data_IF_181891228231
#
_entry.id   IF_181891228231
#
_cell.length_a   1.000
_cell.length_b   1.000
_cell.length_c   1.000
_cell.angle_alpha   90.00
_cell.angle_beta   90.00
_cell.angle_gamma   90.00
#
_symmetry.space_group_name_H-M   'P 1'
#
loop_
_entity.id
_entity.type
_entity.pdbx_description
1 polymer ?
#
# COMPACT_ATOMS: atom_id res chain seq x y z
N UNK A 1 -13.11 25.72 -33.63
CA UNK A 1 -14.27 25.00 -32.95
C UNK A 1 -13.39 24.80 -31.46
N UNK A 2 -13.71 26.08 -31.08
CA UNK A 2 -13.73 25.99 -29.66
C UNK A 2 -14.61 26.40 -29.30
N UNK A 3 -15.19 25.59 -28.16
CA UNK A 3 -16.15 25.58 -27.34
C UNK A 3 -17.18 24.85 -26.69
N UNK A 4 -16.62 24.27 -25.55
CA UNK A 4 -17.35 23.67 -24.68
C UNK A 4 -16.34 22.33 -23.67
N UNK A 5 -15.49 23.24 -22.89
CA UNK A 5 -14.95 22.85 -21.55
C UNK A 5 -15.78 23.46 -20.49
N UNK A 6 -16.76 23.32 -20.21
CA UNK A 6 -17.50 23.51 -19.44
C UNK A 6 -16.80 22.74 -18.07
N UNK A 7 -15.97 24.10 -17.21
CA UNK A 7 -15.83 23.73 -16.14
C UNK A 7 -16.90 23.48 -15.37
N UNK A 8 -17.05 21.75 -14.64
CA UNK A 8 -17.43 21.70 -13.38
C UNK A 8 -16.95 22.59 -12.05
N UNK A 9 -16.85 23.94 -12.14
CA UNK A 9 -17.22 24.54 -10.81
C UNK A 9 -18.75 24.54 -9.58
N UNK A 10 -17.63 23.01 -9.01
CA UNK A 10 -18.81 22.87 -7.66
C UNK A 10 -18.26 24.11 -7.19
N UNK A 11 -19.66 25.06 -6.67
CA UNK A 11 -19.73 26.15 -6.11
C UNK A 11 -18.29 25.77 -4.90
N UNK A 12 -17.75 26.85 -4.49
CA UNK A 12 -16.32 27.08 -3.43
C UNK A 12 -17.69 27.42 -2.09
N UNK A 13 -17.77 26.86 -1.27
CA UNK A 13 -18.06 27.02 0.40
C UNK A 13 -16.89 26.39 0.39
N UNK A 14 -16.40 27.68 0.90
CA UNK A 14 -14.73 27.53 1.57
C UNK A 14 -15.23 26.80 2.50
N UNK A 15 -14.73 25.51 2.95
CA UNK A 15 -14.30 24.36 4.17
C UNK A 15 -13.32 25.28 5.17
N UNK A 16 -13.21 25.64 6.08
CA UNK A 16 -12.20 25.75 6.93
C UNK A 16 -10.85 25.24 6.48
N UNK A 17 -9.74 26.06 5.96
CA UNK A 17 -8.58 25.31 5.45
C UNK A 17 -8.17 24.66 7.07
N UNK A 18 -8.34 22.62 7.04
CA UNK A 18 -7.62 22.15 8.55
C UNK A 18 -6.85 21.55 8.19
N UNK A 19 -6.49 22.38 7.07
CA UNK A 19 -4.82 21.67 6.45
C UNK A 19 -3.64 21.98 7.72
N UNK A 20 -4.03 22.69 8.58
CA UNK A 20 -3.04 23.63 9.35
C UNK A 20 -3.59 22.43 11.31
N UNK A 21 -4.50 22.03 11.31
CA UNK A 21 -4.87 21.73 12.54
C UNK A 21 -4.15 20.61 13.14
N UNK A 22 -4.10 19.53 12.33
CA UNK A 22 -3.77 18.05 12.91
C UNK A 22 -2.21 18.39 12.12
N UNK A 23 -1.43 17.24 13.18
CA UNK A 23 -0.22 17.12 12.37
C UNK A 23 -0.62 15.48 11.26
N UNK A 24 -0.07 15.29 9.76
CA UNK A 24 -0.65 14.48 9.20
C UNK A 24 1.15 13.88 8.81
N UNK A 25 0.38 12.00 9.12
CA UNK A 25 1.36 10.97 8.81
C UNK A 25 0.67 10.08 7.69
N UNK A 26 1.25 10.84 6.54
CA UNK A 26 1.26 9.70 5.34
C UNK A 26 1.41 8.52 5.18
N UNK A 27 0.97 7.39 5.45
CA UNK A 27 1.75 5.60 5.57
C UNK A 27 2.04 5.01 4.42
N UNK A 28 1.06 6.23 2.97
CA UNK A 28 0.88 5.28 1.79
C UNK A 28 1.41 6.29 0.61
N UNK A 29 3.04 6.35 0.72
CA UNK A 29 3.35 7.06 -0.66
C UNK A 29 4.96 5.99 -1.26
N UNK A 30 5.00 6.88 -2.42
CA UNK A 30 6.26 5.77 -3.07
C UNK A 30 7.14 7.17 -3.23
N UNK A 31 8.27 6.66 -3.43
CA UNK A 31 9.72 7.27 -3.33
C UNK A 31 10.18 7.03 -4.74
N UNK A 32 10.55 7.70 -5.68
CA UNK A 32 11.16 7.27 -7.24
C UNK A 32 12.38 8.16 -7.86
N UNK A 33 13.31 8.05 -6.30
CA UNK A 33 14.50 8.79 -6.79
C UNK A 33 15.16 8.48 -8.01
N UNK A 34 16.22 9.83 -8.77
CA UNK A 34 16.24 9.36 -10.12
C UNK A 34 17.80 8.32 -9.68
N UNK A 35 18.28 8.10 -8.97
CA UNK A 35 19.54 7.27 -8.85
C UNK A 35 19.42 6.18 -8.86
N UNK A 36 18.23 5.80 -7.89
CA UNK A 36 17.33 4.63 -7.68
C UNK A 36 16.95 3.97 -9.04
N UNK A 37 16.62 4.92 -9.88
CA UNK A 37 16.00 4.13 -11.17
C UNK A 37 17.88 4.00 -12.03
N UNK A 38 18.61 4.81 -12.35
CA UNK A 38 19.85 4.84 -12.68
C UNK A 38 20.16 3.56 -12.55
N UNK A 39 20.81 3.00 -10.86
CA UNK A 39 20.93 1.98 -10.60
C UNK A 39 20.30 0.27 -11.11
N UNK A 40 18.93 0.69 -10.38
CA UNK A 40 18.25 -0.39 -11.25
C UNK A 40 18.72 -0.59 -12.78
N UNK A 41 18.86 0.72 -13.80
CA UNK A 41 19.11 -0.27 -15.09
C UNK A 41 20.48 -0.35 -15.03
N UNK A 42 21.26 -0.05 -14.44
CA UNK A 42 22.92 -0.38 -14.03
C UNK A 42 22.83 -2.34 -13.52
N UNK A 43 22.27 -2.49 -12.92
CA UNK A 43 21.84 -3.80 -12.75
C UNK A 43 21.56 -4.73 -13.56
N UNK A 44 20.10 -4.54 -14.19
CA UNK A 44 19.69 -5.57 -14.80
C UNK A 44 19.81 -4.97 -16.11
N UNK A 45 20.58 -4.04 -17.45
CA UNK A 45 20.68 -3.62 -18.38
C UNK A 45 19.32 -3.11 -18.83
N UNK A 46 19.57 -2.57 -19.94
CA UNK A 46 18.43 -1.78 -20.93
C UNK A 46 17.68 -3.18 -21.69
N UNK A 47 16.37 -3.55 -20.51
CA UNK A 47 15.56 -4.00 -21.07
C UNK A 47 14.11 -2.79 -21.61
N UNK A 48 13.74 -3.24 -22.50
CA UNK A 48 12.55 -2.70 -23.06
C UNK A 48 11.46 -2.03 -22.29
N UNK A 49 11.51 -2.97 -21.37
CA UNK A 49 10.19 -2.85 -19.95
C UNK A 49 10.77 -1.65 -19.34
N UNK A 50 12.06 -1.76 -18.76
CA UNK A 50 12.29 -0.99 -17.83
C UNK A 50 13.12 0.51 -18.57
N UNK A 51 13.14 0.64 -19.93
CA UNK A 51 13.32 2.16 -20.38
C UNK A 51 11.58 2.34 -20.59
N UNK A 52 10.65 1.95 -20.87
CA UNK A 52 9.15 1.99 -20.66
C UNK A 52 9.02 2.85 -19.69
N UNK A 53 9.04 2.39 -18.57
CA UNK A 53 9.43 2.43 -17.23
C UNK A 53 10.25 4.05 -17.01
N UNK A 54 11.41 4.29 -17.13
CA UNK A 54 12.12 5.21 -16.80
C UNK A 54 11.51 6.35 -18.31
N UNK A 55 11.08 6.23 -19.15
CA UNK A 55 10.39 7.07 -19.85
C UNK A 55 9.08 7.89 -19.60
N UNK A 56 8.30 6.89 -19.19
CA UNK A 56 7.04 7.04 -18.02
C UNK A 56 7.35 7.77 -17.07
N UNK A 57 8.44 7.54 -16.17
CA UNK A 57 9.31 8.08 -15.00
C UNK A 57 9.51 9.53 -15.15
N UNK A 58 10.60 9.83 -16.19
CA UNK A 58 10.69 10.88 -16.66
C UNK A 58 10.18 12.13 -16.96
N UNK A 59 9.02 11.41 -17.79
CA UNK A 59 7.76 13.05 -18.21
C UNK A 59 7.55 13.67 -17.40
N UNK A 60 7.16 14.53 -16.86
CA UNK A 60 6.33 15.44 -15.50
C UNK A 60 5.63 15.09 -16.14
N UNK A 61 4.65 14.74 -17.03
CA UNK A 61 3.36 15.05 -17.64
C UNK A 61 2.69 13.41 -17.49
N UNK A 62 3.00 12.69 -17.19
CA UNK A 62 2.64 11.26 -16.92
C UNK A 62 2.70 10.90 -15.65
N UNK A 63 1.92 9.78 -15.16
CA UNK A 63 1.55 9.11 -13.61
C UNK A 63 2.40 8.76 -12.72
N UNK A 64 3.90 8.84 -13.18
CA UNK A 64 5.03 8.73 -12.53
C UNK A 64 6.08 9.14 -12.30
N UNK A 65 5.43 10.54 -11.02
CA UNK A 65 7.07 11.76 -11.41
C UNK A 65 7.90 10.91 -10.34
N UNK A 66 9.33 11.19 -11.61
CA UNK A 66 10.51 10.74 -10.57
C UNK A 66 10.99 12.32 -9.38
N UNK A 67 11.51 12.13 -8.59
CA UNK A 67 11.65 13.51 -7.41
C UNK A 67 12.65 13.23 -6.78
N UNK A 68 13.39 13.86 -6.03
CA UNK A 68 14.21 14.15 -5.56
C UNK A 68 13.71 14.21 -3.82
N UNK A 69 14.17 14.04 -2.71
CA UNK A 69 13.75 13.92 -1.24
C UNK A 69 13.26 15.54 -1.06
N UNK A 70 13.89 16.06 -1.46
CA UNK A 70 13.80 17.80 -1.38
C UNK A 70 12.40 18.24 -1.66
N UNK A 71 12.10 17.84 -2.99
CA UNK A 71 10.87 18.28 -3.99
C UNK A 71 9.97 17.22 -3.09
N UNK A 72 10.11 15.98 -2.98
CA UNK A 72 8.80 15.23 -1.75
C UNK A 72 8.71 16.40 -1.09
N UNK A 73 9.79 16.75 0.04
CA UNK A 73 9.24 17.43 1.22
C UNK A 73 8.88 19.14 1.07
N UNK A 74 9.15 19.69 0.01
CA UNK A 74 8.36 20.85 -0.30
C UNK A 74 6.85 20.48 -0.59
N UNK A 75 6.54 19.49 -1.83
CA UNK A 75 5.29 18.83 -1.88
C UNK A 75 4.59 18.83 -0.73
N UNK A 76 5.45 17.87 0.89
CA UNK A 76 4.16 17.93 1.69
C UNK A 76 4.00 18.78 2.49
N UNK A 77 5.09 19.84 2.44
CA UNK A 77 4.85 21.26 2.95
C UNK A 77 3.79 21.87 2.78
N UNK A 78 3.26 21.99 1.38
CA UNK A 78 2.02 21.93 0.55
C UNK A 78 0.90 21.96 0.86
N UNK A 79 1.21 20.79 1.49
CA UNK A 79 -0.17 20.18 1.88
C UNK A 79 -0.47 19.71 3.67
N UNK A 80 0.69 20.12 4.08
CA UNK A 80 0.95 20.32 5.83
C UNK A 80 1.21 18.65 5.85
N UNK A 81 1.49 18.41 5.05
CA UNK A 81 2.11 16.78 6.15
C UNK A 81 3.36 16.43 6.59
N UNK A 82 3.22 16.47 7.56
CA UNK A 82 4.57 16.11 8.82
C UNK A 82 5.41 14.93 8.30
N UNK A 83 4.98 13.96 7.95
CA UNK A 83 5.91 12.74 7.74
C UNK A 83 5.28 12.20 6.82
N UNK A 84 6.23 11.18 5.61
CA UNK A 84 5.46 10.16 5.24
C UNK A 84 6.48 8.73 5.09
N UNK A 85 5.58 7.80 4.93
CA UNK A 85 6.01 6.67 4.78
C UNK A 85 6.30 5.84 3.46
N UNK A 86 7.79 5.90 3.28
CA UNK A 86 7.89 5.38 2.00
C UNK A 86 7.84 4.40 1.20
N UNK A 87 7.37 3.99 0.38
CA UNK A 87 7.76 2.37 0.33
C UNK A 87 8.22 2.59 -1.50
N UNK A 88 9.02 1.87 -2.17
CA UNK A 88 9.58 1.48 -3.29
C UNK A 88 8.29 0.64 -4.30
N UNK A 89 8.21 1.43 -5.56
CA UNK A 89 6.79 1.34 -6.23
C UNK A 89 7.36 -0.29 -6.77
N UNK A 90 6.41 -1.11 -6.69
CA UNK A 90 6.37 -2.29 -7.33
C UNK A 90 6.88 -2.53 -8.51
N UNK A 91 8.35 -2.85 -8.35
CA UNK A 91 9.87 -3.07 -9.29
C UNK A 91 9.15 -4.53 -9.60
N UNK A 92 8.35 -5.38 -8.33
CA UNK A 92 8.35 -6.96 -8.54
C UNK A 92 7.26 -6.77 -9.75
N UNK A 93 6.38 -6.05 -10.43
CA UNK A 93 5.92 -6.03 -11.43
C UNK A 93 6.89 -6.57 -12.77
N UNK A 94 8.21 -5.60 -12.71
CA UNK A 94 8.87 -6.27 -13.82
C UNK A 94 10.19 -6.85 -13.57
N UNK A 95 10.80 -7.31 -11.91
CA UNK A 95 11.71 -7.45 -11.47
C UNK A 95 11.49 -9.45 -11.80
N UNK A 96 10.33 -9.62 -11.31
CA UNK A 96 10.46 -11.32 -10.86
C UNK A 96 9.98 -12.00 -12.20
N UNK A 97 9.77 -11.09 -13.34
CA UNK A 97 10.18 -11.64 -14.35
C UNK A 97 11.69 -11.53 -15.34
N UNK A 98 12.00 -10.92 -14.93
CA UNK A 98 13.09 -10.15 -15.34
C UNK A 98 14.73 -10.76 -15.06
N UNK A 99 14.91 -10.83 -13.78
CA UNK A 99 15.82 -11.24 -13.20
C UNK A 99 16.07 -12.32 -12.28
N UNK A 100 17.92 -12.80 -12.78
CA UNK A 100 17.73 -14.04 -12.23
C UNK A 100 17.81 -13.60 -10.14
N UNK A 101 16.87 -14.89 -9.53
CA UNK A 101 17.28 -14.29 -8.00
C UNK A 101 18.30 -13.83 -7.36
N UNK A 102 19.48 -13.96 -7.69
CA UNK A 102 20.46 -13.47 -7.40
C UNK A 102 20.24 -11.81 -7.30
N UNK A 103 20.26 -11.32 -8.43
CA UNK A 103 19.94 -9.72 -8.87
C UNK A 103 18.94 -9.39 -7.98
N UNK A 104 18.29 -9.89 -7.73
CA UNK A 104 16.85 -9.10 -7.28
C UNK A 104 17.16 -9.12 -5.92
N UNK A 105 17.47 -10.01 -4.88
CA UNK A 105 18.59 -10.13 -3.68
C UNK A 105 19.39 -8.98 -3.74
N UNK A 106 19.98 -8.56 -4.81
CA UNK A 106 21.79 -7.42 -4.70
C UNK A 106 20.16 -6.21 -5.08
N UNK A 107 19.07 -6.14 -5.37
CA UNK A 107 18.57 -4.98 -5.68
C UNK A 107 17.80 -4.64 -4.51
N UNK A 108 17.28 -5.37 -3.89
CA UNK A 108 16.51 -5.64 -2.29
C UNK A 108 17.82 -4.64 -1.17
N UNK A 109 18.84 -5.16 -0.97
CA UNK A 109 19.89 -4.52 -0.63
C UNK A 109 20.09 -3.34 -0.74
N UNK A 110 20.02 -2.88 -2.06
CA UNK A 110 20.45 -1.23 -2.89
C UNK A 110 19.28 -0.80 -2.51
N UNK A 111 18.19 -0.95 -3.01
CA UNK A 111 16.93 -0.28 -2.17
C UNK A 111 17.37 0.61 -0.80
N UNK A 112 16.89 -0.96 0.03
CA UNK A 112 16.85 -0.53 1.31
C UNK A 112 18.38 0.20 1.94
N UNK A 113 19.54 0.33 1.46
CA UNK A 113 20.41 0.98 1.88
C UNK A 113 20.70 2.22 1.61
N UNK A 114 19.89 2.30 0.41
CA UNK A 114 19.32 3.63 -0.19
C UNK A 114 18.19 4.43 0.78
N UNK A 115 16.88 3.53 0.96
CA UNK A 115 16.20 3.97 2.14
C UNK A 115 17.05 4.62 3.12
N UNK A 116 17.87 3.93 3.84
CA UNK A 116 18.77 4.20 5.23
C UNK A 116 19.39 5.45 5.20
N UNK A 117 20.34 5.40 4.20
CA UNK A 117 20.91 6.78 3.71
C UNK A 117 20.08 8.11 3.73
N UNK A 118 18.68 8.05 2.88
CA UNK A 118 17.71 8.76 3.16
C UNK A 118 17.06 9.85 4.52
N UNK A 119 16.54 8.11 4.76
CA UNK A 119 16.01 8.47 5.94
C UNK A 119 17.06 9.18 7.30
N UNK A 120 18.20 8.50 7.57
CA UNK A 120 19.61 9.50 7.95
C UNK A 120 19.31 10.85 8.41
N UNK A 121 19.43 11.36 6.86
CA UNK A 121 19.39 12.52 6.38
C UNK A 121 18.21 13.59 6.68
N UNK A 122 17.03 13.12 6.59
CA UNK A 122 15.43 13.53 7.19
C UNK A 122 14.87 12.47 8.41
N UNK A 123 15.17 12.49 9.41
CA UNK A 123 14.74 11.39 10.27
C UNK A 123 13.57 12.05 10.80
N UNK A 124 13.07 12.48 10.97
CA UNK A 124 11.94 13.72 11.53
C UNK A 124 10.46 13.78 10.61
N UNK A 125 11.22 13.69 9.24
CA UNK A 125 10.01 13.77 8.09
C UNK A 125 9.72 12.48 7.45
N UNK A 126 11.12 11.46 7.62
CA UNK A 126 11.22 10.31 5.90
C UNK A 126 10.99 9.01 7.03
N UNK A 127 9.86 7.96 6.96
CA UNK A 127 9.99 6.75 7.23
C UNK A 127 10.27 5.94 5.79
N UNK A 128 10.96 4.88 5.77
CA UNK A 128 10.70 3.82 4.73
C UNK A 128 10.20 2.26 5.31
N UNK A 129 9.46 1.62 4.23
CA UNK A 129 9.39 0.32 3.98
C UNK A 129 10.28 -0.02 3.59
N UNK A 130 10.96 -1.59 3.80
CA UNK A 130 11.79 -2.37 3.43
C UNK A 130 11.17 -2.86 1.76
N UNK A 131 11.93 -2.79 1.28
CA UNK A 131 11.78 -4.18 -0.38
C UNK A 131 12.61 -5.56 0.33
N UNK A 132 11.57 -6.59 -0.43
CA UNK A 132 12.13 -8.04 0.26
C UNK A 132 12.03 -8.42 -1.16
N UNK A 133 12.53 -9.65 -1.84
CA UNK A 133 12.14 -10.50 -2.50
C UNK A 133 11.28 -11.47 -2.30
N UNK A 134 10.03 -10.99 -1.57
CA UNK A 134 9.67 -12.38 -1.35
C UNK A 134 8.90 -13.36 -1.77
N UNK A 135 8.48 -13.39 -3.09
CA UNK A 135 8.00 -14.32 -4.29
C UNK A 135 9.44 -15.29 -4.74
N UNK A 136 10.43 -14.57 -4.61
CA UNK A 136 11.61 -15.19 -5.49
C UNK A 136 12.47 -15.94 -4.64
N UNK A 137 12.73 -15.26 -3.51
CA UNK A 137 13.31 -15.79 -2.65
C UNK A 137 13.31 -15.18 -0.75
N UNK A 138 11.75 -16.35 -0.26
CA UNK A 138 11.27 -16.48 0.64
C UNK A 138 12.13 -16.40 2.08
N UNK A 139 13.52 -16.90 1.97
CA UNK A 139 14.52 -17.17 2.82
C UNK A 139 15.33 -16.31 2.77
N UNK A 140 15.70 -15.42 1.69
CA UNK A 140 16.48 -13.89 1.81
C UNK A 140 15.67 -13.39 2.38
N UNK A 141 14.06 -12.64 2.06
CA UNK A 141 13.42 -11.88 2.42
C UNK A 141 13.65 -11.96 4.00
N UNK A 142 13.35 -13.21 4.65
CA UNK A 142 13.37 -13.47 6.24
C UNK A 142 14.77 -12.63 6.68
N UNK A 143 15.77 -12.75 6.33
CA UNK A 143 17.71 -12.04 5.99
C UNK A 143 17.13 -10.81 5.91
N UNK A 144 16.70 -10.33 4.67
CA UNK A 144 16.68 -8.91 4.80
C UNK A 144 16.14 -7.84 5.55
N UNK A 145 14.75 -8.57 5.42
CA UNK A 145 13.72 -7.86 6.92
C UNK A 145 14.56 -7.55 8.26
N UNK A 146 14.82 -9.20 8.62
CA UNK A 146 15.84 -8.81 9.87
C UNK A 146 16.69 -7.61 10.04
N UNK A 147 17.88 -7.57 8.49
CA UNK A 147 18.76 -6.47 8.55
C UNK A 147 17.98 -5.22 8.20
N UNK A 148 17.31 -4.99 7.21
CA UNK A 148 16.88 -3.85 7.31
C UNK A 148 16.09 -3.31 8.31
N UNK A 149 15.17 -3.79 9.52
CA UNK A 149 14.91 -3.25 11.22
C UNK A 149 16.23 -3.03 12.08
N UNK A 150 16.72 -3.57 11.80
CA UNK A 150 17.62 -3.93 13.38
C UNK A 150 19.12 -3.50 12.92
N UNK A 151 19.54 -3.23 11.70
CA UNK A 151 20.78 -3.22 11.31
C UNK A 151 20.43 -1.35 10.68
N UNK A 152 18.92 -1.84 9.78
CA UNK A 152 19.54 0.04 8.99
C UNK A 152 18.49 1.06 9.35
N UNK A 153 17.53 0.46 10.24
CA UNK A 153 16.00 0.83 11.24
C UNK A 153 15.57 1.39 10.28
N UNK A 154 14.67 0.58 9.46
CA UNK A 154 13.69 0.69 8.44
C UNK A 154 12.49 1.03 9.45
N UNK A 155 11.28 1.20 8.99
CA UNK A 155 10.23 1.61 9.86
C UNK A 155 9.04 0.31 9.35
N UNK A 156 9.33 -0.51 8.59
CA UNK A 156 8.02 -1.89 8.21
C UNK A 156 8.63 -2.51 6.95
N UNK A 157 7.64 -3.25 6.03
CA UNK A 157 8.07 -3.49 4.58
C UNK A 157 6.76 -3.78 3.89
N UNK A 158 6.93 -3.35 2.87
CA UNK A 158 5.68 -3.57 1.81
C UNK A 158 6.12 -4.42 0.80
N UNK A 159 5.07 -5.39 0.69
CA UNK A 159 5.10 -6.24 -0.33
C UNK A 159 3.58 -6.37 -0.87
N UNK A 160 3.69 -7.35 -1.73
CA UNK A 160 2.72 -7.41 -2.99
C UNK A 160 1.81 -8.48 -2.64
N UNK A 161 0.48 -7.88 -3.11
CA UNK A 161 -0.73 -9.04 -2.89
C UNK A 161 -0.81 -10.03 -3.79
N UNK A 162 0.19 -9.87 -4.93
CA UNK A 162 1.01 -11.48 -5.41
C UNK A 162 2.56 -10.98 -5.54
N UNK A 163 2.69 -12.11 -5.16
CA UNK A 163 4.18 -12.05 -5.12
C UNK A 163 5.04 -13.48 -5.77
N UNK A 164 5.56 -13.14 -7.12
CA UNK A 164 5.52 -14.30 -8.33
C UNK A 164 4.66 -15.23 -8.55
N UNK A 165 3.40 -15.02 -8.57
CA UNK A 165 2.56 -15.65 -8.55
C UNK A 165 1.36 -16.50 -7.40
N UNK A 166 2.39 -16.03 -6.25
CA UNK A 166 2.02 -16.55 -5.13
C UNK A 166 1.30 -15.64 -4.05
N UNK A 167 0.38 -16.18 -3.25
CA UNK A 167 -0.34 -15.36 -2.37
C UNK A 167 -0.10 -15.23 -0.69
N UNK A 168 0.13 -14.25 -0.70
CA UNK A 168 0.72 -13.87 1.10
C UNK A 168 0.43 -14.76 1.65
N UNK A 169 -1.01 -15.33 1.80
CA UNK A 169 -1.73 -16.58 3.02
C UNK A 169 -0.75 -17.93 2.81
N UNK A 170 -0.11 -18.12 1.31
CA UNK A 170 0.17 -19.16 1.47
C UNK A 170 1.99 -19.94 2.53
N UNK A 171 1.69 -20.94 2.67
CA UNK A 171 2.97 -21.57 3.72
C UNK A 171 3.80 -21.41 3.82
N UNK A 172 4.33 -20.98 2.58
CA UNK A 172 5.85 -20.84 2.15
C UNK A 172 6.02 -19.55 2.51
N UNK A 173 5.41 -18.39 3.07
CA UNK A 173 5.72 -17.45 3.45
C UNK A 173 6.01 -17.26 5.37
N UNK A 174 5.50 -18.24 6.10
CA UNK A 174 5.18 -17.98 7.30
C UNK A 174 5.95 -17.64 8.09
N UNK A 175 7.53 -18.02 7.12
CA UNK A 175 8.52 -17.90 8.33
C UNK A 175 8.87 -16.19 7.99
N UNK A 176 8.54 -15.90 6.93
CA UNK A 176 8.44 -13.89 6.89
C UNK A 176 7.37 -13.86 7.97
N UNK A 177 6.72 -14.04 7.89
CA UNK A 177 5.31 -13.28 8.99
C UNK A 177 5.36 -13.95 10.44
N UNK A 178 6.27 -14.75 10.50
CA UNK A 178 6.52 -14.99 12.14
C UNK A 178 7.90 -14.26 12.49
N UNK A 179 8.28 -13.45 11.39
CA UNK A 179 9.60 -12.99 11.71
C UNK A 179 9.21 -11.31 11.61
N UNK A 180 7.92 -10.79 11.04
CA UNK A 180 7.50 -9.40 11.21
C UNK A 180 6.34 -9.23 12.28
N UNK A 181 6.06 -9.86 12.94
CA UNK A 181 5.55 -10.18 14.15
C UNK A 181 6.41 -10.61 14.91
N UNK A 182 7.73 -11.14 15.25
CA UNK A 182 8.85 -11.25 15.91
C UNK A 182 9.58 -9.65 16.34
N UNK A 183 9.76 -9.09 15.18
CA UNK A 183 10.31 -7.52 15.06
C UNK A 183 8.91 -6.52 15.37
N UNK A 184 7.55 -6.97 15.52
CA UNK A 184 6.51 -6.14 15.51
C UNK A 184 6.48 -4.74 14.87
N UNK A 185 6.93 -5.09 13.45
CA UNK A 185 6.84 -4.49 12.41
C UNK A 185 5.75 -4.46 11.24
N UNK A 186 4.96 -3.48 10.67
CA UNK A 186 3.93 -3.10 10.04
C UNK A 186 4.10 -3.79 8.73
N UNK A 187 3.46 -4.22 7.95
CA UNK A 187 3.66 -4.83 6.76
C UNK A 187 2.27 -4.17 5.66
N UNK A 188 3.13 -3.34 5.03
CA UNK A 188 1.80 -2.37 3.69
C UNK A 188 1.62 -4.06 2.57
N UNK A 189 0.52 -4.06 2.34
CA UNK A 189 0.46 -4.76 1.23
C UNK A 189 -0.45 -4.21 0.40
N UNK A 190 0.46 -3.96 -0.52
CA UNK A 190 0.05 -2.73 -1.91
C UNK A 190 -0.22 -3.86 -3.46
N UNK A 191 -0.96 -3.49 -3.82
CA UNK A 191 -1.36 -4.58 -5.05
C UNK A 191 -0.40 -4.50 -6.01
N UNK A 192 -0.30 -5.83 -6.54
CA UNK A 192 0.67 -6.15 -7.34
C UNK A 192 0.25 -6.62 -9.26
N UNK A 193 1.29 -6.84 -9.69
CA UNK A 193 0.86 -7.86 -11.15
C UNK A 193 -0.32 -9.03 -10.76
N UNK A 194 -1.71 -8.77 -11.37
CA UNK A 194 -2.58 -9.77 -10.66
C UNK A 194 -2.34 -10.91 -11.59
N UNK A 195 -2.27 -12.00 -11.64
CA UNK A 195 -2.66 -13.43 -11.67
C UNK A 195 -3.69 -13.80 -11.82
N UNK A 196 -4.87 -12.99 -11.98
CA UNK A 196 -6.30 -13.35 -12.40
C UNK A 196 -6.57 -12.52 -13.69
N UNK A 197 -6.15 -11.69 -14.23
CA UNK A 197 -6.58 -10.67 -15.01
C UNK A 197 -5.09 -10.49 -16.53
N UNK A 198 -5.29 -11.06 -17.18
CA UNK A 198 -4.58 -10.84 -18.46
C UNK A 198 -4.89 -9.72 -18.99
N UNK A 199 -4.56 -8.54 -18.19
CA UNK A 199 -4.07 -7.01 -18.97
C UNK A 199 -3.95 -6.81 -20.10
N UNK A 200 -2.89 -7.71 -20.60
CA UNK A 200 -2.91 -7.52 -22.27
C UNK A 200 -3.64 -7.96 -22.86
N UNK A 201 -4.96 -8.61 -22.64
CA UNK A 201 -5.71 -8.83 -23.07
C UNK A 201 -7.02 -6.67 -23.83
N UNK A 202 -6.39 -6.69 -24.37
CA UNK A 202 -6.82 -5.89 -25.76
C UNK A 202 -7.63 -4.50 -25.30
N UNK A 203 -9.01 -4.73 -24.47
CA UNK A 203 -9.54 -3.73 -23.94
C UNK A 203 -9.30 -3.02 -22.73
N UNK A 204 -8.39 -3.89 -21.67
CA UNK A 204 -8.32 -3.49 -20.31
C UNK A 204 -7.20 -2.59 -19.50
N UNK A 205 -6.18 -2.38 -21.29
CA UNK A 205 -5.20 -1.22 -21.07
C UNK A 205 -5.71 0.09 -21.43
N UNK A 206 -6.80 0.18 -21.76
CA UNK A 206 -7.74 1.50 -22.28
C UNK A 206 -8.18 2.07 -20.85
N UNK A 207 -8.08 3.15 -20.51
CA UNK A 207 -8.54 4.04 -19.81
C UNK A 207 -8.18 3.37 -18.03
N UNK A 208 -6.83 3.37 -18.15
CA UNK A 208 -5.74 2.98 -17.14
C UNK A 208 -7.24 1.84 -16.11
N UNK A 209 -7.33 0.81 -16.74
CA UNK A 209 -8.85 0.00 -16.36
C UNK A 209 -7.58 -1.03 -15.35
N UNK A 210 -6.59 -0.90 -15.31
CA UNK A 210 -5.82 -2.36 -14.34
C UNK A 210 -5.79 -1.36 -13.15
N UNK A 211 -5.22 -0.55 -13.30
CA UNK A 211 -5.55 0.54 -11.72
C UNK A 211 -6.18 1.04 -11.13
N UNK A 212 -7.72 1.31 -11.80
CA UNK A 212 -8.93 1.71 -11.20
C UNK A 212 -9.97 0.67 -10.96
N UNK A 213 -9.69 -0.56 -11.90
CA UNK A 213 -10.76 -1.92 -11.27
C UNK A 213 -9.77 -3.07 -11.03
N UNK A 214 -8.84 -3.41 -11.89
CA UNK A 214 -7.70 -4.36 -11.27
C UNK A 214 -7.21 -4.11 -10.10
N UNK A 215 -6.75 -3.52 -9.94
CA UNK A 215 -6.04 -3.14 -8.46
C UNK A 215 -6.97 -3.76 -7.47
N UNK A 216 -8.26 -3.05 -7.55
CA UNK A 216 -8.93 -3.38 -6.36
C UNK A 216 -9.18 -4.94 -6.10
N UNK A 217 -10.18 -5.16 -7.47
CA UNK A 217 -10.06 -6.69 -7.67
C UNK A 217 -9.10 -7.51 -7.07
N UNK A 218 -7.86 -7.71 -7.23
CA UNK A 218 -6.85 -8.17 -6.84
C UNK A 218 -6.61 -7.76 -5.56
N UNK A 219 -6.59 -6.81 -4.94
CA UNK A 219 -6.41 -6.68 -3.23
C UNK A 219 -7.41 -7.57 -2.92
N UNK A 220 -9.13 -7.32 -3.10
CA UNK A 220 -10.43 -7.60 -2.80
C UNK A 220 -10.25 -9.25 -2.39
N UNK A 221 -9.63 -10.05 -4.07
CA UNK A 221 -9.40 -11.68 -3.71
C UNK A 221 -8.08 -12.15 -2.81
N UNK A 222 -7.05 -11.84 -2.80
CA UNK A 222 -5.97 -11.47 -1.73
C UNK A 222 -6.22 -11.62 -0.23
N UNK A 223 -6.57 -10.92 0.06
CA UNK A 223 -7.37 -10.14 1.17
C UNK A 223 -8.81 -11.68 1.91
N UNK A 224 -9.34 -11.86 1.06
CA UNK A 224 -10.50 -13.22 1.13
C UNK A 224 -9.88 -14.43 1.26
N UNK A 225 -9.16 -14.45 0.48
CA UNK A 225 -7.75 -15.86 0.85
C UNK A 225 -7.13 -15.69 2.22
N UNK A 226 -6.88 -14.47 2.55
CA UNK A 226 -5.59 -14.26 3.70
C UNK A 226 -6.81 -14.78 4.32
N UNK A 227 -8.06 -14.53 4.64
CA UNK A 227 -8.80 -14.51 6.12
C UNK A 227 -9.77 -16.00 5.54
N UNK A 228 -9.95 -17.04 4.39
CA UNK A 228 -10.79 -17.83 4.16
C UNK A 228 -9.67 -18.86 4.64
N UNK A 229 -8.44 -19.05 4.19
CA UNK A 229 -7.50 -19.91 4.47
C UNK A 229 -6.36 -19.85 6.09
N UNK A 230 -7.02 -19.08 6.61
CA UNK A 230 -6.95 -19.05 8.46
C UNK A 230 -5.10 -18.66 8.07
N UNK A 231 -4.72 -17.54 7.64
CA UNK A 231 -3.71 -16.70 7.82
C UNK A 231 -3.73 -16.00 9.38
N UNK A 232 -4.38 -15.52 9.52
CA UNK A 232 -4.51 -14.66 10.94
C UNK A 232 -4.61 -15.78 12.20
N UNK A 233 -5.03 -16.96 11.68
CA UNK A 233 -4.97 -18.33 13.03
C UNK A 233 -3.27 -18.88 12.44
N UNK A 234 -2.79 -18.55 12.05
CA UNK A 234 -1.12 -18.80 12.20
C UNK A 234 -0.45 -17.58 12.45
N UNK A 235 -0.64 -16.21 12.19
CA UNK A 235 -0.17 -14.67 12.42
C UNK A 235 -1.28 -13.86 12.91
N UNK A 236 -1.51 -14.53 14.21
CA UNK A 236 -2.01 -13.61 15.18
C UNK A 236 -1.72 -12.37 15.45
N UNK A 237 -0.58 -11.53 15.46
CA UNK A 237 0.23 -10.57 15.68
C UNK A 237 0.25 -9.70 14.45
N UNK A 238 0.24 -10.38 13.50
CA UNK A 238 0.64 -9.43 12.15
C UNK A 238 -0.21 -8.43 11.99
N UNK A 239 0.57 -7.40 11.59
CA UNK A 239 -0.06 -5.87 11.31
C UNK A 239 -0.46 -5.25 9.89
N UNK A 240 -0.88 -5.67 9.37
CA UNK A 240 -1.19 -5.66 7.48
C UNK A 240 -1.80 -4.39 7.79
N UNK A 241 -1.14 -3.43 6.60
CA UNK A 241 -1.60 -2.50 6.20
C UNK A 241 -2.48 -2.56 4.82
N UNK A 242 -3.65 -2.44 4.61
CA UNK A 242 -4.41 -2.77 3.45
C UNK A 242 -4.45 -1.61 3.16
N UNK A 243 -4.53 -1.29 1.56
CA UNK A 243 -4.37 -0.09 0.54
C UNK A 243 -5.36 -0.12 0.21
N UNK A 244 -5.69 1.64 -0.13
CA UNK A 244 -7.23 2.02 -0.89
C UNK A 244 -8.37 1.59 0.15
N UNK A 245 -8.56 2.11 1.48
CA UNK A 245 -9.62 1.22 2.06
C UNK A 245 -9.96 0.09 2.32
N UNK A 246 -8.66 -1.09 1.71
CA UNK A 246 -8.92 -2.21 1.71
C UNK A 246 -9.72 -2.70 0.52
N UNK A 247 -9.93 -2.03 -0.63
CA UNK A 247 -10.79 -2.00 -1.84
C UNK A 247 -12.54 -2.40 -1.40
N UNK A 248 -12.74 -3.52 -2.57
CA UNK A 248 -14.10 -3.97 -2.34
C UNK A 248 -14.43 -5.05 -1.32
N UNK A 249 -13.19 -5.35 -0.23
CA UNK A 249 -13.43 -6.02 1.01
C UNK A 249 -14.69 -5.33 1.86
N UNK A 250 -14.33 -4.20 2.76
CA UNK A 250 -15.24 -3.86 3.65
C UNK A 250 -17.47 -3.70 2.98
N UNK A 251 -17.65 -4.12 1.61
CA UNK A 251 -18.86 -4.06 1.44
C UNK A 251 -18.99 -5.64 0.64
N UNK A 252 -17.78 -6.34 0.76
CA UNK A 252 -18.60 -8.12 0.52
C UNK A 252 -18.31 -8.41 1.35
N UNK A 253 -18.00 -8.32 2.63
CA UNK A 253 -17.43 -9.17 3.74
C UNK A 253 -18.91 -10.13 4.17
N UNK A 254 -20.06 -9.64 3.95
CA UNK A 254 -21.09 -10.41 4.51
C UNK A 254 -21.49 -11.98 3.60
N UNK A 255 -21.18 -11.50 2.48
CA UNK A 255 -21.35 -12.23 0.96
C UNK A 255 -20.20 -13.21 1.61
N UNK A 256 -18.81 -12.90 1.52
CA UNK A 256 -17.90 -14.22 2.19
C UNK A 256 -18.32 -15.04 3.45
N UNK A 257 -19.14 -14.37 4.09
CA UNK A 257 -19.41 -14.58 5.66
C UNK A 257 -20.50 -15.69 5.37
N UNK A 258 -21.83 -15.38 4.15
CA UNK A 258 -22.64 -16.70 4.02
C UNK A 258 -21.86 -17.90 3.68
N UNK A 259 -21.23 -17.64 2.63
CA UNK A 259 -20.41 -19.06 1.77
C UNK A 259 -19.59 -19.31 3.06
N UNK A 260 -19.03 -18.82 3.83
CA UNK A 260 -17.70 -19.55 4.46
C UNK A 260 -18.25 -19.81 5.84
N UNK A 261 -18.86 -19.23 6.54
CA UNK A 261 -19.53 -19.55 7.82
C UNK A 261 -20.69 -20.37 7.65
N UNK A 262 -21.94 -20.36 7.18
CA UNK A 262 -23.00 -21.00 6.64
C UNK A 262 -23.15 -22.91 6.69
N UNK A 263 -23.95 -23.28 7.37
CA UNK A 263 -23.36 -24.32 7.73
C UNK A 263 -24.24 -25.11 6.71
N UNK A 264 -25.01 -24.96 5.77
CA UNK A 264 -25.98 -25.65 4.68
C UNK A 264 -24.30 -26.18 3.72
N UNK A 265 -23.28 -25.04 3.76
CA UNK A 265 -22.51 -25.14 2.59
C UNK A 265 -21.50 -26.53 2.94
N UNK A 266 -21.66 -27.42 2.65
CA UNK A 266 -20.72 -28.55 2.92
C UNK A 266 -19.28 -28.12 2.81
N UNK A 267 -18.42 -28.39 3.96
CA UNK A 267 -17.32 -27.94 4.34
C UNK A 267 -16.11 -28.60 2.75
N UNK A 268 -16.31 -29.40 1.85
CA UNK A 268 -15.83 -29.55 1.28
C UNK A 268 -15.99 -28.62 0.18
N UNK A 269 -17.21 -28.34 0.28
CA UNK A 269 -17.10 -26.60 -1.25
C UNK A 269 -16.26 -25.69 -0.60
N UNK A 270 -16.64 -25.57 0.53
CA UNK A 270 -16.02 -23.61 1.37
C UNK A 270 -14.42 -24.19 1.55
N UNK A 271 -13.82 -25.38 1.27
CA UNK A 271 -12.70 -25.04 1.36
C UNK A 271 -11.73 -24.46 2.82
N UNK A 272 -12.43 -23.88 3.57
CA UNK A 272 -11.83 -23.14 4.76
C UNK A 272 -11.25 -23.77 5.54
N UNK A 273 -10.10 -22.89 6.34
CA UNK A 273 -9.32 -23.14 7.50
C UNK A 273 -10.48 -23.40 8.39
N UNK A 274 -9.99 -23.84 9.17
CA UNK A 274 -10.88 -23.88 10.95
C UNK A 274 -10.63 -22.78 11.10
N UNK A 275 -11.07 -21.85 10.91
CA UNK A 275 -11.64 -20.17 11.52
C UNK A 275 -12.61 -20.35 12.89
N UNK A 276 -11.63 -19.41 13.73
CA UNK A 276 -12.14 -18.95 15.62
C UNK A 276 -12.72 -17.73 15.50
N UNK A 277 -13.26 -16.81 14.29
CA UNK A 277 -13.83 -15.49 14.62
C UNK A 277 -14.52 -15.25 13.23
N UNK A 278 -15.36 -14.50 13.47
CA UNK A 278 -16.45 -14.19 12.37
C UNK A 278 -15.78 -13.51 10.88
N UNK A 279 -16.18 -13.36 10.02
CA UNK A 279 -15.13 -12.65 8.77
C UNK A 279 -15.19 -11.41 8.98
N UNK A 280 -16.06 -10.41 9.53
CA UNK A 280 -15.96 -9.21 10.10
C UNK A 280 -14.41 -8.85 11.52
N UNK A 281 -14.63 -9.80 11.95
CA UNK A 281 -13.58 -10.02 13.25
C UNK A 281 -12.28 -9.87 13.10
N UNK A 282 -12.21 -10.66 11.44
CA UNK A 282 -11.08 -10.56 10.91
C UNK A 282 -10.77 -9.43 10.32
N UNK A 283 -11.76 -8.57 9.42
CA UNK A 283 -11.32 -7.33 8.96
C UNK A 283 -10.80 -6.51 9.47
N UNK A 284 -11.41 -6.81 11.31
CA UNK A 284 -11.22 -5.44 12.42
C UNK A 284 -9.66 -5.94 12.35
N UNK A 285 -8.94 -6.75 12.28
CA UNK A 285 -7.71 -7.16 12.55
C UNK A 285 -6.73 -6.02 11.45
N UNK A 286 -6.89 -6.10 10.81
CA UNK A 286 -6.39 -5.26 9.47
C UNK A 286 -6.53 -3.90 9.92
N UNK A 287 -4.89 -3.16 9.44
CA UNK A 287 -5.30 -1.61 9.40
C UNK A 287 -5.37 -1.34 7.86
N UNK A 288 -6.01 -0.37 7.70
CA UNK A 288 -6.72 0.45 6.13
C UNK A 288 -5.95 1.89 6.22
N UNK A 289 -5.43 1.84 5.04
CA UNK A 289 -5.27 3.83 4.56
C UNK A 289 -6.07 4.42 3.65
N UNK A 290 -6.61 5.37 3.55
CA UNK A 290 -7.23 6.44 2.83
C UNK A 290 -6.92 6.48 1.69
N UNK A 291 -6.24 6.08 1.09
CA UNK A 291 -5.65 6.61 -0.65
C UNK A 291 -6.70 6.16 -1.69
N UNK A 292 -7.10 6.99 -2.33
CA UNK A 292 -8.07 6.80 -3.89
C UNK A 292 -9.34 6.36 -2.84
N UNK A 293 -9.32 6.80 -1.73
CA UNK A 293 -11.40 6.72 -1.44
C UNK A 293 -12.20 8.09 -1.41
N UNK A 294 -13.51 8.05 -0.83
CA UNK A 294 -14.82 8.70 -1.51
C UNK A 294 -15.27 8.93 0.27
N UNK A 295 -16.30 10.04 0.70
CA UNK A 295 -16.83 10.24 2.21
C UNK A 295 -17.40 8.55 2.14
N UNK A 296 -18.07 8.27 1.23
CA UNK A 296 -19.14 7.27 1.77
C UNK A 296 -18.37 5.83 1.68
N UNK A 297 -17.39 5.44 1.42
CA UNK A 297 -16.67 4.16 0.97
C UNK A 297 -15.58 4.58 2.69
N UNK A 298 -15.05 5.95 3.09
CA UNK A 298 -14.66 6.09 4.44
C UNK A 298 -15.87 5.60 5.33
N UNK A 299 -16.66 6.08 5.11
CA UNK A 299 -18.23 6.28 6.31
C UNK A 299 -18.35 4.41 6.26
N UNK A 300 -18.68 3.72 4.99
CA UNK A 300 -18.94 2.05 5.56
C UNK A 300 -17.67 1.70 6.01
N UNK A 301 -16.35 2.03 6.07
CA UNK A 301 -15.61 1.65 6.91
C UNK A 301 -15.29 2.08 8.36
N UNK A 302 -15.72 3.65 8.93
CA UNK A 302 -15.92 3.99 10.22
C UNK A 302 -16.83 3.11 11.12
N UNK A 303 -18.08 2.85 10.07
CA UNK A 303 -19.06 2.02 10.55
C UNK A 303 -19.25 0.51 10.77
N UNK A 304 -17.95 0.03 10.62
CA UNK A 304 -17.97 -1.85 10.86
C UNK A 304 -16.23 -2.08 10.93
N UNK A 305 -15.19 -0.87 10.98
CA UNK A 305 -13.78 -1.58 11.12
C UNK A 305 -13.78 -0.95 12.17
N UNK A 306 -12.63 -1.24 12.39
CA UNK A 306 -11.61 -0.15 14.11
C UNK A 306 -11.08 0.73 13.93
N UNK A 307 -11.53 1.99 14.62
CA UNK A 307 -11.69 3.73 14.68
C UNK A 307 -10.20 3.91 14.87
N UNK A 308 -8.98 3.02 15.25
CA UNK A 308 -7.95 2.83 15.75
C UNK A 308 -7.01 2.38 14.52
N UNK A 309 -7.87 1.54 13.02
CA UNK A 309 -6.96 1.02 12.45
C UNK A 309 -7.05 1.49 11.15
N UNK A 310 -7.55 3.09 10.82
CA UNK A 310 -7.45 3.07 9.81
C UNK A 310 -6.74 4.50 9.93
N UNK A 311 -5.71 5.10 8.72
CA UNK A 311 -4.98 5.56 8.66
C UNK A 311 -4.67 6.37 7.46
N UNK A 312 -4.21 7.75 7.70
CA UNK A 312 -3.94 8.88 6.63
C UNK A 312 -3.14 8.69 5.46
N UNK A 313 -3.58 8.10 3.86
CA UNK A 313 -2.77 7.30 2.88
C UNK A 313 -3.25 8.26 1.88
N UNK A 314 -2.24 8.80 0.74
CA UNK A 314 -2.26 9.10 -0.49
C UNK A 314 -2.24 8.54 -1.46
N UNK A 315 -1.39 7.63 -1.66
CA UNK A 315 -1.04 6.94 -3.27
C UNK A 315 0.13 7.89 -4.20
N UNK A 316 0.70 8.76 -3.25
CA UNK A 316 1.35 9.77 -4.06
C UNK A 316 2.64 8.82 -4.46
N UNK A 317 3.27 9.04 -6.25
CA UNK A 317 2.56 10.15 -6.91
C UNK A 317 1.67 9.81 -8.30
N UNK A 318 0.71 9.18 -7.61
CA UNK A 318 0.56 8.17 -9.11
C UNK A 318 -0.55 9.18 -9.95
N UNK A 319 -1.21 9.71 -9.13
CA UNK A 319 -2.56 11.12 -9.16
C UNK A 319 -2.08 12.29 -8.80
N UNK A 320 -1.96 12.86 -9.86
CA UNK A 320 -1.35 14.46 -9.58
C UNK A 320 -2.27 15.14 -8.57
N UNK A 321 -2.53 15.49 -7.30
CA UNK A 321 -3.32 16.24 -6.56
C UNK A 321 -3.76 14.95 -5.54
N UNK A 322 -3.60 13.88 -5.59
CA UNK A 322 -3.84 12.78 -4.94
C UNK A 322 -3.92 13.57 -2.96
N UNK A 323 -3.14 14.62 -2.45
CA UNK A 323 -2.79 14.73 -1.14
C UNK A 323 -4.36 15.32 -0.86
N UNK A 324 -4.28 16.58 -1.93
CA UNK A 324 -5.37 17.51 -1.92
C UNK A 324 -6.83 16.49 -2.26
N UNK A 325 -6.53 15.96 -2.59
CA UNK A 325 -8.53 14.49 -3.18
C UNK A 325 -8.51 14.02 -1.79
N UNK A 326 -7.09 13.26 -1.11
CA UNK A 326 -7.60 12.77 0.05
C UNK A 326 -8.33 13.28 1.11
N UNK A 327 -6.99 14.75 1.28
CA UNK A 327 -7.52 15.69 2.59
C UNK A 327 -9.14 15.97 1.95
N UNK A 328 -9.70 16.60 0.86
CA UNK A 328 -10.46 17.41 0.96
C UNK A 328 -12.21 16.17 0.82
N UNK A 329 -11.93 14.91 0.36
CA UNK A 329 -12.96 14.00 1.04
C UNK A 329 -12.72 13.69 2.20
N UNK A 330 -11.77 13.30 3.64
CA UNK A 330 -11.84 13.41 4.44
C UNK A 330 -12.38 14.60 5.31
N UNK A 331 -12.29 15.89 5.16
CA UNK A 331 -13.01 17.13 5.45
C UNK A 331 -14.45 16.88 5.06
N UNK A 332 -14.98 16.27 4.36
CA UNK A 332 -16.43 16.05 3.29
C UNK A 332 -16.89 14.65 4.38
N UNK A 333 -16.13 14.17 5.02
CA UNK A 333 -17.27 12.85 5.54
C UNK A 333 -17.51 13.03 7.04
N UNK A 334 -18.78 12.50 7.33
CA UNK A 334 -19.37 13.28 8.74
C UNK A 334 -18.72 11.94 9.54
N UNK A 335 -17.09 12.23 10.02
CA UNK A 335 -16.72 11.80 11.03
C UNK A 335 -16.35 13.12 11.91
N UNK A 336 -15.72 12.87 13.49
CA UNK A 336 -15.77 13.59 14.44
C UNK A 336 -14.53 13.85 14.11
N UNK A 337 -13.75 15.40 14.84
CA UNK A 337 -12.57 15.97 14.97
C UNK A 337 -11.57 14.21 15.13
N UNK A 338 -11.95 13.96 16.61
CA UNK A 338 -11.59 13.11 17.05
C UNK A 338 -10.79 11.66 16.39
N UNK A 339 -12.17 11.26 15.70
CA UNK A 339 -11.49 10.25 14.22
C UNK A 339 -10.47 11.32 13.34
N UNK A 340 -10.77 12.02 12.93
CA UNK A 340 -9.88 12.93 11.97
C UNK A 340 -8.50 12.85 12.34
N UNK A 341 -8.49 13.19 13.22
CA UNK A 341 -7.37 13.28 14.30
C UNK A 341 -6.59 11.94 14.64
N UNK A 342 -7.60 10.96 14.44
CA UNK A 342 -6.73 9.35 14.65
C UNK A 342 -6.20 8.97 13.49
N UNK A 343 -7.19 9.30 12.11
CA UNK A 343 -6.65 8.88 11.12
C UNK A 343 -5.16 10.22 10.52
N UNK A 344 -5.22 11.13 11.12
CA UNK A 344 -3.99 11.44 10.21
C UNK A 344 -2.60 11.48 10.98
N UNK A 345 -2.98 11.39 12.43
CA UNK A 345 -1.72 11.10 12.51
C UNK A 345 -1.69 9.79 13.65
N UNK A 346 -2.32 9.52 15.01
CA UNK A 346 -2.85 9.08 16.09
C UNK A 346 -2.14 8.03 15.75
N UNK A 347 -3.22 6.88 14.97
CA UNK A 347 -2.95 6.04 14.66
C UNK A 347 -1.55 4.94 13.45
N UNK A 348 -1.67 6.10 13.10
CA UNK A 348 0.15 5.89 12.37
C UNK A 348 1.34 5.85 13.71
N UNK A 349 1.01 7.15 14.45
CA UNK A 349 1.91 7.26 15.58
C UNK A 349 2.10 5.86 16.31
N UNK A 350 1.01 5.58 16.94
CA UNK A 350 0.87 4.26 17.33
C UNK A 350 1.41 3.02 16.55
N UNK A 351 0.86 2.83 15.36
CA UNK A 351 1.07 1.64 14.81
C UNK A 351 2.95 1.94 14.32
N UNK A 352 3.44 2.62 14.21
CA UNK A 352 5.12 2.72 13.78
C UNK A 352 5.52 3.23 14.89
N UNK A 353 5.14 3.00 16.29
CA UNK A 353 6.18 3.43 17.47
C UNK A 353 6.22 4.71 17.15
N UNK A 354 6.03 6.31 16.81
CA UNK A 354 6.70 7.38 16.98
C UNK A 354 6.81 7.95 18.29
N UNK A 355 7.80 8.70 18.04
CA UNK A 355 8.11 9.92 19.38
C UNK A 355 7.24 11.02 19.24
N UNK A 356 6.43 11.30 19.62
CA UNK A 356 5.66 12.02 19.86
C UNK A 356 6.33 13.56 20.09
#
# INVERSE_FOLDING_TARGET
MDEERRSLTVGEKSTPDTSKIFNKIDVHAHFHPPELFEEIERCLGKSEQMLGWRVLAMKRDTFMQTYSIEERLDWMNKFGIDKSVFSFPNINLFMDEIAAHRKRNEMSQFINDFFARTRQKYPTRALFLADVPLGTDPDFSVKELNRAMTQLGLNGVAIQTNNAGKLPHEQIFDDFFSETERLDVPVLLHPGKSPWFDFAYTGLKKYMFESIVGFPADTTITIAYMIIDGFFERHKKSKIILTHLGSTIPYIYGRIGQWVTNPYVPEKVSGKANLTKTILEYLKMFYYDTANGNPEALQLCENILDENKILFGTDHPYIEGCERMTIDYLNRTKITKRQLEKIYSKNATALFKLKT
#
